data_IF_643407306175
#
_entry.id   IF_643407306175
#
_cell.length_a   1.000
_cell.length_b   1.000
_cell.length_c   1.000
_cell.angle_alpha   90.00
_cell.angle_beta   90.00
_cell.angle_gamma   90.00
#
_symmetry.space_group_name_H-M   'P 1'
#
loop_
_entity.id
_entity.type
_entity.pdbx_description
1 polymer ?
#
# COMPACT_ATOMS: atom_id res chain seq x y z
N UNK A 1 -15.42 -2.86 39.67
CA UNK A 1 -14.19 -3.15 39.62
C UNK A 1 -14.09 -4.64 38.77
N UNK A 2 -13.36 -4.33 38.11
CA UNK A 2 -12.91 -5.26 36.90
C UNK A 2 -11.67 -6.37 37.78
N UNK A 3 -12.70 -7.46 37.65
CA UNK A 3 -11.24 -8.64 38.64
C UNK A 3 -10.17 -9.25 37.83
N UNK A 4 -9.43 -9.17 38.38
CA UNK A 4 -7.67 -9.74 38.19
C UNK A 4 -8.06 -11.00 37.48
N UNK A 5 -7.18 -11.27 36.70
CA UNK A 5 -7.45 -12.49 35.50
C UNK A 5 -6.67 -13.72 36.60
N UNK A 6 -7.29 -14.73 36.25
CA UNK A 6 -6.98 -15.81 37.31
C UNK A 6 -5.25 -16.51 37.08
N UNK A 7 -5.23 -16.45 35.17
CA UNK A 7 -4.14 -17.06 34.48
C UNK A 7 -3.81 -15.55 34.02
N UNK A 8 -2.56 -15.66 33.47
CA UNK A 8 -1.70 -14.32 33.01
C UNK A 8 -0.57 -15.47 31.57
N UNK A 9 -0.87 -15.45 30.37
CA UNK A 9 0.03 -16.09 29.58
C UNK A 9 1.31 -14.97 29.45
N UNK A 10 2.10 -16.22 29.38
CA UNK A 10 3.58 -15.09 28.86
C UNK A 10 3.26 -15.14 27.26
N UNK A 11 4.18 -14.45 26.54
CA UNK A 11 4.44 -14.63 24.98
C UNK A 11 4.65 -15.72 24.37
N UNK A 12 5.50 -16.85 24.93
CA UNK A 12 5.08 -17.97 24.74
C UNK A 12 4.10 -18.92 25.02
N UNK A 13 3.98 -18.61 25.97
CA UNK A 13 2.64 -19.73 26.41
C UNK A 13 1.59 -19.76 25.60
N UNK A 14 1.17 -18.52 24.23
CA UNK A 14 0.46 -18.39 23.25
C UNK A 14 0.77 -18.57 22.15
N UNK A 15 0.26 -19.80 20.92
CA UNK A 15 0.15 -19.66 20.26
C UNK A 15 0.58 -18.41 19.04
N UNK A 16 1.36 -18.12 18.11
CA UNK A 16 1.97 -17.06 17.40
C UNK A 16 0.53 -16.91 16.54
N UNK A 17 0.50 -15.13 16.33
CA UNK A 17 0.06 -15.36 15.01
C UNK A 17 0.33 -16.20 13.93
N UNK A 18 -0.74 -16.45 13.27
CA UNK A 18 -0.20 -16.76 11.37
C UNK A 18 0.56 -15.97 10.59
N UNK A 19 1.26 -16.57 10.03
CA UNK A 19 2.61 -15.88 9.56
C UNK A 19 2.12 -15.00 8.26
N UNK A 20 1.08 -15.13 7.90
CA UNK A 20 0.22 -14.34 6.45
C UNK A 20 -0.90 -12.97 7.71
N UNK A 21 -0.40 -13.12 8.92
CA UNK A 21 -0.75 -12.04 9.71
C UNK A 21 -0.27 -11.13 9.56
N UNK A 22 -1.45 -9.68 9.52
CA UNK A 22 -0.30 -8.12 9.46
C UNK A 22 0.39 -8.02 10.54
N UNK A 23 1.93 -7.44 10.03
CA UNK A 23 2.38 -6.81 11.44
C UNK A 23 3.26 -5.25 11.41
N UNK A 24 3.27 -4.37 12.27
CA UNK A 24 3.90 -3.04 12.12
C UNK A 24 5.01 -3.29 11.01
N UNK A 25 5.49 -2.31 10.30
CA UNK A 25 6.30 -2.56 9.83
C UNK A 25 7.62 -2.07 10.67
N UNK A 26 8.86 -2.83 10.18
CA UNK A 26 10.21 -2.02 10.84
C UNK A 26 10.33 -1.18 10.75
N UNK A 27 11.35 0.03 11.07
CA UNK A 27 12.21 1.07 10.69
C UNK A 27 12.93 1.12 9.72
N UNK A 28 13.34 -0.14 9.20
CA UNK A 28 14.29 -0.58 8.38
C UNK A 28 13.57 0.21 7.13
N UNK A 29 12.32 -0.59 6.70
CA UNK A 29 10.98 -0.54 5.64
C UNK A 29 10.66 0.94 5.59
N UNK A 30 10.14 1.12 6.78
CA UNK A 30 9.90 2.95 7.00
C UNK A 30 11.01 3.63 6.16
N UNK A 31 12.18 3.67 6.96
CA UNK A 31 13.38 4.58 5.79
C UNK A 31 13.16 4.24 4.36
N UNK A 32 13.26 3.09 4.03
CA UNK A 32 13.24 2.81 2.58
C UNK A 32 12.15 3.18 2.10
N UNK A 33 10.82 3.41 2.75
CA UNK A 33 10.22 4.37 2.19
C UNK A 33 9.91 5.68 2.18
N UNK A 34 10.72 6.05 3.42
CA UNK A 34 10.53 7.76 2.75
C UNK A 34 11.86 8.18 2.02
N UNK A 35 12.73 7.17 1.78
CA UNK A 35 13.98 7.55 0.85
C UNK A 35 13.11 7.79 -0.36
N UNK A 36 12.85 6.64 -0.80
CA UNK A 36 11.66 6.49 -2.20
C UNK A 36 10.94 7.41 -2.30
N UNK A 37 9.56 7.74 -1.51
CA UNK A 37 8.70 8.99 -1.94
C UNK A 37 8.59 9.50 -0.86
N UNK A 38 9.28 10.21 -0.02
CA UNK A 38 9.13 11.43 1.26
C UNK A 38 8.46 10.97 2.34
N UNK A 39 7.67 12.38 2.67
CA UNK A 39 6.75 11.82 3.83
C UNK A 39 5.69 10.48 3.94
N UNK A 40 5.79 9.48 4.08
CA UNK A 40 4.88 8.30 4.41
C UNK A 40 3.94 8.25 5.63
N UNK A 41 2.67 8.10 5.36
CA UNK A 41 1.81 8.10 6.45
C UNK A 41 1.90 7.07 8.05
N UNK A 42 2.01 7.40 8.87
CA UNK A 42 2.37 6.61 9.96
C UNK A 42 1.15 5.35 10.05
N UNK A 43 1.02 4.24 10.91
CA UNK A 43 0.31 3.06 10.75
C UNK A 43 0.21 2.08 9.76
N UNK A 44 1.78 2.14 9.41
CA UNK A 44 2.26 0.98 7.93
C UNK A 44 2.31 -0.43 8.77
N UNK A 45 1.55 -1.54 8.06
CA UNK A 45 1.78 -2.75 8.46
C UNK A 45 2.04 -3.57 6.97
N UNK A 46 2.89 -4.65 7.27
CA UNK A 46 3.11 -5.17 6.37
C UNK A 46 2.85 -6.83 6.38
N UNK A 47 2.43 -7.39 5.19
CA UNK A 47 1.34 -8.35 5.12
C UNK A 47 2.02 -9.39 3.59
N UNK A 48 2.77 -10.31 3.82
CA UNK A 48 3.39 -11.41 2.91
C UNK A 48 4.69 -9.76 2.23
N UNK A 49 4.21 -9.73 1.10
CA UNK A 49 4.63 -8.48 0.13
C UNK A 49 3.91 -7.03 -0.50
N UNK A 50 3.03 -7.10 0.37
CA UNK A 50 2.18 -5.73 0.57
C UNK A 50 2.14 -4.71 1.80
N UNK A 51 2.58 -3.69 1.35
CA UNK A 51 2.48 -2.81 2.84
C UNK A 51 1.04 -2.24 3.05
N UNK A 52 0.53 -2.17 4.07
CA UNK A 52 -1.10 -1.76 4.36
C UNK A 52 -1.03 -0.18 5.28
N UNK A 53 -1.77 0.70 5.01
CA UNK A 53 -2.18 1.55 5.67
C UNK A 53 -3.17 1.69 6.31
N UNK A 54 -3.28 1.50 7.76
CA UNK A 54 -4.52 1.39 8.69
C UNK A 54 -5.01 2.65 9.37
N UNK A 55 -5.85 2.64 10.14
CA UNK A 55 -6.12 3.24 11.17
C UNK A 55 -5.18 3.63 12.36
N UNK A 56 -5.21 4.26 13.58
CA UNK A 56 -3.99 4.48 14.30
C UNK A 56 -4.96 3.35 15.47
N UNK A 57 -6.43 2.93 15.28
CA UNK A 57 -6.97 2.07 16.23
C UNK A 57 -6.46 0.38 16.24
N UNK A 58 -5.73 0.43 14.62
CA UNK A 58 -5.24 -0.99 14.59
C UNK A 58 -3.84 -1.15 15.49
N UNK A 59 -2.97 -0.60 15.50
CA UNK A 59 -1.96 -0.85 17.00
C UNK A 59 -2.17 -0.68 18.08
N UNK A 60 -3.75 -0.04 18.32
CA UNK A 60 -3.85 0.09 19.79
C UNK A 60 -4.43 -1.44 20.23
N UNK A 61 -5.13 -1.70 19.22
CA UNK A 61 -5.69 -3.29 19.32
C UNK A 61 -4.89 -4.12 19.03
N UNK A 62 -3.83 -4.02 18.24
CA UNK A 62 -3.03 -5.09 18.19
C UNK A 62 -2.22 -4.98 19.47
N UNK A 63 -1.75 -3.85 20.31
CA UNK A 63 -1.12 -3.83 21.22
C UNK A 63 -1.44 -3.99 22.72
N UNK A 64 -2.85 -3.95 22.67
CA UNK A 64 -3.45 -4.28 23.75
C UNK A 64 -3.29 -5.71 23.83
N UNK A 65 -3.36 -5.79 25.81
CA UNK A 65 -3.50 -6.87 26.12
C UNK A 65 -5.04 -7.52 26.49
N UNK A 66 -5.58 -8.84 25.83
CA UNK A 66 -6.95 -8.70 26.16
C UNK A 66 -7.30 -10.36 26.64
N UNK A 67 -8.45 -10.07 27.04
CA UNK A 67 -8.68 -11.08 28.27
C UNK A 67 -9.64 -12.41 27.52
N UNK A 68 -9.44 -13.41 27.64
CA UNK A 68 -10.33 -14.46 27.03
C UNK A 68 -11.06 -15.09 28.45
N UNK A 69 -11.85 -16.18 27.63
CA UNK A 69 -12.48 -17.55 29.02
C UNK A 69 -13.27 -16.21 29.74
N UNK A 70 -13.99 -15.45 29.35
CA UNK A 70 -14.98 -14.60 31.17
C UNK A 70 -14.29 -13.67 31.67
N UNK A 71 -12.77 -13.34 31.69
CA UNK A 71 -11.83 -12.32 31.53
C UNK A 71 -10.98 -13.11 32.90
N UNK A 72 -10.69 -14.92 32.69
CA UNK A 72 -9.95 -15.88 33.43
C UNK A 72 -8.56 -16.01 32.51
N UNK A 73 -8.29 -15.56 31.73
CA UNK A 73 -7.29 -15.88 30.95
C UNK A 73 -6.66 -14.56 30.61
N UNK A 74 -6.07 -13.43 30.50
CA UNK A 74 -5.04 -12.42 30.19
C UNK A 74 -4.06 -13.23 29.13
N UNK A 75 -4.28 -12.59 27.76
CA UNK A 75 -3.13 -12.54 26.77
C UNK A 75 -2.89 -11.39 26.67
N UNK A 76 -1.20 -11.42 26.30
CA UNK A 76 -0.17 -10.28 25.98
C UNK A 76 -0.79 -9.57 24.87
N UNK A 77 -0.83 -8.48 24.51
CA UNK A 77 -0.66 -7.51 23.36
C UNK A 77 0.31 -8.35 22.83
N UNK A 78 0.35 -7.31 21.34
CA UNK A 78 1.62 -7.51 20.17
C UNK A 78 1.06 -8.34 19.43
N UNK A 79 -0.22 -8.63 19.25
CA UNK A 79 -0.75 -9.87 18.44
C UNK A 79 -2.22 -9.73 18.04
N UNK A 80 -2.29 -10.09 17.06
CA UNK A 80 -3.84 -10.48 16.73
C UNK A 80 -4.81 -11.38 17.46
N UNK A 81 -3.91 -12.76 18.11
CA UNK A 81 -4.95 -13.08 18.61
C UNK A 81 -5.93 -12.77 19.99
N UNK A 82 -7.10 -13.19 20.30
CA UNK A 82 -7.63 -14.20 19.55
C UNK A 82 -8.53 -13.99 18.22
N UNK A 83 -7.93 -12.40 18.21
CA UNK A 83 -9.10 -12.04 16.56
C UNK A 83 -8.31 -12.71 15.41
N UNK A 84 -8.95 -13.32 14.19
CA UNK A 84 -8.36 -13.82 12.99
C UNK A 84 -8.21 -12.08 12.40
N UNK A 85 -7.66 -11.69 11.45
CA UNK A 85 -7.33 -10.22 11.05
C UNK A 85 -7.29 -11.00 9.51
N UNK A 86 -8.91 -10.79 8.59
CA UNK A 86 -8.88 -11.19 7.55
C UNK A 86 -8.44 -10.13 6.80
N UNK A 87 -8.74 -8.64 6.65
CA UNK A 87 -8.46 -7.48 6.21
C UNK A 87 -7.74 -6.49 7.22
N UNK A 88 -6.84 -5.96 6.77
CA UNK A 88 -6.24 -4.45 7.78
C UNK A 88 -6.30 -3.57 6.82
N UNK A 89 -6.85 -2.47 6.24
CA UNK A 89 -6.39 -1.21 5.77
C UNK A 89 -6.54 -1.35 4.40
N UNK A 90 -5.86 -0.28 3.77
CA UNK A 90 -5.82 -0.17 2.21
C UNK A 90 -4.31 -0.87 2.09
N UNK A 91 -3.77 -1.31 0.94
CA UNK A 91 -3.03 -1.64 0.65
C UNK A 91 -2.39 -0.21 -0.24
N UNK A 92 -1.09 0.23 0.19
CA UNK A 92 -0.47 1.20 -0.32
C UNK A 92 0.87 1.08 -0.82
N UNK A 93 1.36 0.07 -0.96
CA UNK A 93 2.65 -0.21 -1.55
C UNK A 93 3.57 -1.73 -1.60
N UNK A 94 3.82 -2.27 -2.68
CA UNK A 94 4.23 -3.84 -3.03
C UNK A 94 5.79 -3.61 -2.37
N UNK A 95 6.55 -4.93 -2.02
CA UNK A 95 7.39 -5.07 -1.43
C UNK A 95 8.29 -6.32 -2.47
N UNK A 96 9.37 -5.98 -3.26
CA UNK A 96 10.06 -7.12 -3.66
C UNK A 96 11.61 -7.01 -3.67
N UNK A 97 12.10 -8.74 -3.30
CA UNK A 97 13.87 -8.46 -2.94
C UNK A 97 13.65 -7.31 -1.46
N UNK A 98 12.83 -7.57 -0.25
CA UNK A 98 12.63 -6.78 0.66
C UNK A 98 12.71 -5.52 0.99
N UNK A 99 12.37 -4.70 -0.61
CA UNK A 99 12.56 -2.97 -0.82
C UNK A 99 10.93 -2.69 -0.91
N UNK A 100 10.38 -1.55 -0.84
CA UNK A 100 9.44 -1.12 -1.61
C UNK A 100 10.30 -1.00 -2.80
N UNK A 101 8.60 -1.64 -3.95
CA UNK A 101 8.58 -1.49 -5.45
C UNK A 101 8.06 -0.67 -6.25
N UNK A 102 6.96 -0.66 -5.58
CA UNK A 102 5.76 0.83 -6.33
C UNK A 102 4.58 1.00 -4.65
N UNK A 103 4.31 1.84 -5.25
CA UNK A 103 2.86 2.55 -4.78
C UNK A 103 1.31 1.64 -5.55
N UNK A 104 0.42 1.63 -4.79
CA UNK A 104 -0.31 1.04 -5.06
C UNK A 104 -1.49 2.08 -5.57
N UNK A 105 -2.02 1.43 -7.23
CA UNK A 105 -2.84 2.45 -7.72
C UNK A 105 -4.29 2.44 -6.72
N UNK A 106 -4.54 2.20 -5.90
CA UNK A 106 -5.63 2.10 -4.62
C UNK A 106 -5.27 3.50 -3.92
N UNK A 107 -4.54 3.63 -3.66
CA UNK A 107 -3.64 4.69 -2.31
C UNK A 107 -3.10 5.85 -3.09
N UNK A 108 -2.75 6.12 -4.57
CA UNK A 108 -1.46 6.53 -5.26
C UNK A 108 -1.77 7.70 -4.89
N UNK A 109 -3.27 8.44 -5.73
CA UNK A 109 -4.04 9.56 -5.71
C UNK A 109 -3.77 10.05 -4.09
N UNK A 110 -4.24 9.46 -2.83
CA UNK A 110 -4.57 9.87 -1.51
C UNK A 110 -3.10 10.22 -1.00
N UNK A 111 -1.84 9.07 -1.62
CA UNK A 111 -0.69 9.31 -1.30
C UNK A 111 0.27 10.53 -1.38
N UNK A 112 -0.32 10.94 -2.98
CA UNK A 112 0.23 12.25 -3.49
C UNK A 112 0.58 13.19 -3.08
N UNK A 113 -0.45 13.75 -2.11
CA UNK A 113 -0.43 14.91 -1.63
C UNK A 113 0.55 15.19 -0.63
N UNK A 114 1.14 13.89 0.14
CA UNK A 114 2.09 13.70 0.91
C UNK A 114 3.37 13.47 0.07
N UNK A 115 3.67 13.00 -0.74
CA UNK A 115 4.76 12.74 -1.65
C UNK A 115 6.00 13.63 -1.54
N UNK A 116 7.20 14.21 -1.18
CA UNK A 116 7.87 14.85 -1.79
C UNK A 116 9.29 13.95 -3.31
N UNK A 117 9.17 12.57 -3.18
CA UNK A 117 9.38 12.10 -4.06
C UNK A 117 9.21 10.97 -5.28
N UNK A 118 9.75 10.96 -6.40
CA UNK A 118 9.10 9.62 -6.95
C UNK A 118 7.84 10.03 -7.49
N UNK A 119 7.17 11.31 -7.93
CA UNK A 119 6.17 11.97 -8.28
C UNK A 119 7.09 13.06 -9.34
N UNK A 120 6.22 12.61 -10.43
CA UNK A 120 6.56 13.60 -11.66
C UNK A 120 5.26 14.35 -12.28
N UNK A 121 4.77 15.79 -12.44
CA UNK A 121 3.75 16.35 -13.00
C UNK A 121 4.06 16.40 -14.38
N UNK A 122 2.60 15.81 -14.27
CA UNK A 122 2.85 15.54 -16.33
C UNK A 122 1.25 16.83 -16.87
N UNK A 123 0.97 16.57 -17.85
CA UNK A 123 -0.29 16.72 -18.59
C UNK A 123 -1.36 16.39 -18.66
N UNK A 124 -2.54 16.48 -18.54
CA UNK A 124 -3.92 15.20 -19.07
C UNK A 124 -3.57 14.56 -20.48
N UNK A 125 -3.19 15.61 -21.11
CA UNK A 125 -2.78 14.41 -22.30
C UNK A 125 -1.46 12.85 -22.20
N UNK A 126 -0.67 13.86 -21.41
CA UNK A 126 0.06 12.57 -21.12
C UNK A 126 -0.37 11.55 -20.12
N UNK A 127 -1.39 11.24 -18.93
CA UNK A 127 -2.39 10.79 -18.46
C UNK A 127 -3.01 9.81 -19.03
N UNK A 128 -4.03 10.55 -20.36
CA UNK A 128 -4.89 10.16 -21.38
C UNK A 128 -3.85 8.92 -22.34
N UNK A 129 -3.01 9.48 -22.87
CA UNK A 129 -1.85 8.36 -23.83
C UNK A 129 -1.35 7.16 -22.66
N UNK A 130 -1.23 7.48 -21.44
CA UNK A 130 -0.52 6.33 -20.76
C UNK A 130 -1.73 5.44 -20.48
N UNK A 131 -3.40 5.54 -20.44
CA UNK A 131 -4.11 5.42 -20.02
C UNK A 131 -4.74 4.03 -21.16
N UNK A 132 -4.33 4.79 -22.61
CA UNK A 132 -5.02 4.38 -23.83
C UNK A 132 -3.86 3.43 -24.45
N UNK A 133 -2.33 3.41 -23.99
CA UNK A 133 -1.13 2.79 -25.25
C UNK A 133 -1.00 1.69 -23.67
N UNK A 134 -0.85 1.87 -22.48
CA UNK A 134 -0.53 1.77 -21.43
C UNK A 134 1.26 1.59 -21.32
N UNK A 135 1.65 2.31 -22.51
CA UNK A 135 3.03 2.43 -22.43
C UNK A 135 3.65 4.03 -23.00
N UNK A 136 4.20 4.20 -22.89
CA UNK A 136 5.22 5.51 -23.22
C UNK A 136 6.78 5.20 -23.05
N UNK A 137 6.89 6.00 -24.29
CA UNK A 137 8.56 6.32 -24.40
C UNK A 137 8.85 7.36 -23.18
N UNK A 138 10.58 7.01 -23.04
CA UNK A 138 10.78 8.37 -21.50
C UNK A 138 10.22 8.95 -21.53
N UNK A 139 10.78 9.88 -22.63
CA UNK A 139 10.50 11.78 -23.42
C UNK A 139 9.51 12.03 -23.21
N UNK A 140 8.25 10.92 -23.26
CA UNK A 140 7.06 11.24 -23.02
C UNK A 140 5.94 11.90 -22.29
N UNK A 141 7.12 11.38 -21.15
CA UNK A 141 6.73 11.43 -19.71
C UNK A 141 7.39 12.86 -19.15
N UNK A 142 8.40 13.50 -19.30
CA UNK A 142 9.23 14.37 -18.56
C UNK A 142 9.99 13.31 -17.38
N UNK A 143 9.88 12.06 -17.01
CA UNK A 143 10.48 11.89 -16.08
C UNK A 143 11.92 11.76 -16.28
N UNK A 144 13.02 12.30 -15.34
CA UNK A 144 14.34 12.31 -15.69
C UNK A 144 15.01 10.85 -16.18
N UNK A 145 15.90 10.62 -17.19
CA UNK A 145 16.50 9.94 -17.16
C UNK A 145 17.30 9.08 -16.56
N UNK A 146 17.55 9.29 -15.09
CA UNK A 146 18.40 8.69 -14.14
C UNK A 146 17.15 7.91 -13.03
N UNK A 147 16.28 8.15 -13.49
CA UNK A 147 15.13 7.39 -12.82
C UNK A 147 14.84 6.08 -13.10
N UNK A 148 14.58 5.00 -12.72
CA UNK A 148 14.47 3.76 -12.72
C UNK A 148 13.37 3.00 -11.85
N UNK A 149 12.53 1.92 -11.72
CA UNK A 149 11.77 1.30 -10.93
C UNK A 149 10.52 2.13 -10.73
N UNK A 150 9.36 1.82 -9.82
CA UNK A 150 8.05 2.25 -9.78
C UNK A 150 8.40 3.70 -9.48
N UNK A 151 7.65 4.43 -10.08
CA UNK A 151 7.33 6.12 -10.05
C UNK A 151 5.55 6.74 -9.91
N UNK A 152 5.33 7.54 -9.80
CA UNK A 152 4.18 8.17 -10.19
C UNK A 152 3.97 9.72 -11.32
N UNK A 153 3.09 8.69 -12.18
CA UNK A 153 2.61 10.37 -12.73
C UNK A 153 1.67 11.44 -12.34
N UNK A 154 1.10 12.82 -12.10
CA UNK A 154 0.56 13.76 -11.65
C UNK A 154 -0.03 14.49 -12.71
N UNK A 155 -1.29 14.48 -12.81
CA UNK A 155 -2.28 15.70 -13.12
C UNK A 155 -2.57 16.53 -12.37
N UNK A 156 -3.35 17.43 -12.41
CA UNK A 156 -4.40 18.43 -11.77
C UNK A 156 -5.51 16.95 -11.14
N UNK A 157 -5.88 16.27 -12.17
CA UNK A 157 -7.34 15.54 -12.10
C UNK A 157 -6.73 13.84 -11.65
N UNK A 158 -5.52 13.32 -11.54
CA UNK A 158 -5.36 12.18 -11.86
C UNK A 158 -3.68 11.86 -11.36
N UNK A 159 -3.83 10.42 -10.57
CA UNK A 159 -2.05 10.18 -10.47
C UNK A 159 -2.31 8.59 -11.21
N UNK A 160 -1.05 8.57 -11.87
CA UNK A 160 -0.99 7.04 -12.06
C UNK A 160 0.23 6.38 -11.49
N UNK A 161 0.52 5.27 -10.89
CA UNK A 161 1.45 4.64 -10.71
C UNK A 161 2.41 4.22 -11.67
N UNK A 162 3.39 4.55 -12.48
CA UNK A 162 4.15 3.97 -13.20
C UNK A 162 5.34 2.80 -13.09
N UNK A 163 6.03 2.19 -13.89
CA UNK A 163 7.19 1.74 -13.97
C UNK A 163 8.48 2.12 -14.85
N UNK A 164 9.07 2.45 -14.46
CA UNK A 164 10.03 3.13 -15.34
C UNK A 164 11.48 2.31 -15.44
N UNK A 165 11.55 1.66 -17.00
CA UNK A 165 12.52 0.71 -17.82
C UNK A 165 13.03 1.28 -18.26
N UNK A 166 12.85 0.46 -19.94
CA UNK A 166 13.39 1.17 -20.83
C UNK A 166 12.06 2.16 -21.61
N UNK A 167 10.95 1.63 -20.98
CA UNK A 167 10.02 2.68 -21.05
C UNK A 167 9.12 2.84 -20.02
N UNK A 168 8.03 3.58 -19.82
CA UNK A 168 7.07 4.11 -18.74
C UNK A 168 5.84 3.09 -18.68
N UNK A 169 6.07 2.27 -18.18
CA UNK A 169 4.54 1.19 -17.92
C UNK A 169 3.39 1.25 -17.05
N UNK A 170 2.47 1.18 -17.41
CA UNK A 170 1.00 2.00 -16.42
C UNK A 170 1.09 0.56 -15.57
N UNK A 171 0.88 1.12 -13.81
CA UNK A 171 0.75 -0.15 -12.66
C UNK A 171 -0.57 0.08 -12.46
N UNK A 172 -1.55 -0.24 -13.39
CA UNK A 172 -2.87 0.02 -12.68
C UNK A 172 -3.21 -1.92 -13.05
N UNK A 173 -4.13 -2.48 -12.77
CA UNK A 173 -4.88 -3.51 -13.24
C UNK A 173 -6.10 -2.90 -14.09
N UNK A 174 -6.35 -3.80 -15.34
CA UNK A 174 -6.98 -3.63 -16.09
C UNK A 174 -8.85 -2.95 -15.48
N UNK A 175 -8.70 -3.32 -14.90
CA UNK A 175 -10.12 -2.83 -14.33
C UNK A 175 -9.93 -1.24 -13.90
N UNK A 176 -8.85 -1.11 -12.96
CA UNK A 176 -8.39 0.42 -12.59
C UNK A 176 -8.27 1.06 -13.93
N UNK A 177 -7.71 0.93 -14.93
CA UNK A 177 -7.65 1.28 -16.20
C UNK A 177 -8.97 1.73 -16.84
N UNK A 178 -9.85 0.72 -16.97
CA UNK A 178 -11.43 0.91 -17.88
C UNK A 178 -12.09 2.20 -16.49
N UNK A 179 -11.88 1.84 -15.19
CA UNK A 179 -12.56 2.75 -14.75
C UNK A 179 -12.11 4.20 -14.85
N UNK A 180 -10.70 4.78 -14.83
CA UNK A 180 -10.10 5.99 -15.04
C UNK A 180 -10.38 6.55 -16.87
N UNK A 181 -10.66 5.14 -17.47
CA UNK A 181 -11.32 5.99 -18.57
C UNK A 181 -12.50 6.33 -18.51
N UNK A 182 -13.46 5.63 -18.18
CA UNK A 182 -14.44 5.87 -17.74
C UNK A 182 -14.54 7.72 -17.37
N UNK A 183 -14.11 7.76 -16.34
CA UNK A 183 -14.25 8.93 -15.60
C UNK A 183 -13.55 9.99 -16.36
N UNK A 184 -12.57 10.06 -17.20
CA UNK A 184 -12.18 10.82 -18.30
C UNK A 184 -13.02 10.78 -19.34
N UNK A 185 -14.16 10.04 -20.13
CA UNK A 185 -14.85 9.88 -21.10
C UNK A 185 -13.63 9.69 -22.38
N UNK A 186 -12.62 8.88 -22.14
CA UNK A 186 -11.60 8.64 -22.67
C UNK A 186 -12.65 6.98 -23.55
N UNK A 187 -12.38 6.66 -24.83
CA UNK A 187 -13.25 5.71 -25.45
C UNK A 187 -12.47 4.34 -25.39
N UNK A 188 -13.42 3.43 -24.77
CA UNK A 188 -13.39 2.15 -24.49
C UNK A 188 -13.03 1.34 -25.95
N UNK A 189 -12.04 0.93 -26.11
CA UNK A 189 -11.94 -0.56 -27.38
C UNK A 189 -12.55 -1.61 -26.51
N UNK A 190 -13.40 -2.33 -26.89
CA UNK A 190 -13.66 -3.72 -26.30
C UNK A 190 -12.43 -4.51 -27.52
N UNK A 191 -11.77 -5.18 -26.93
CA UNK A 191 -11.18 -6.40 -27.60
C UNK A 191 -12.56 -7.19 -27.64
N UNK A 192 -13.12 -7.33 -28.71
CA UNK A 192 -14.26 -8.48 -29.47
C UNK A 192 -13.16 -9.89 -29.11
N UNK A 193 -13.03 -10.37 -28.27
CA UNK A 193 -12.38 -12.08 -28.21
C UNK A 193 -12.99 -12.91 -29.36
N UNK A 194 -12.53 -12.72 -30.66
CA UNK A 194 -12.67 -14.04 -31.42
C UNK A 194 -12.69 -15.18 -31.11
#
# INVERSE_FOLDING_TARGET
>A
MTQKPEFYKSHEEVTPDIQSSPQPISQEIMNSLNDRWGNMPDNLWMRGKKILWANPQAEEIWSSERRVRNGKTAIPGERWRPLNVLHLGREVARVRKGKPERISGKAALELSSSMTRGITEVTENTIDSILHSQLLELEETGISENIRGGHILMSETEVVPVWVGGKVTIMLNEKEILIKKKQRNLEIFSEDKS
#
